data_IF_545385724172
#
_entry.id   IF_545385724172
#
_cell.length_a   1.000
_cell.length_b   1.000
_cell.length_c   1.000
_cell.angle_alpha   90.00
_cell.angle_beta   90.00
_cell.angle_gamma   90.00
#
_symmetry.space_group_name_H-M   'P 1'
#
loop_
_entity.id
_entity.type
_entity.pdbx_description
1 polymer ?
#
# COMPACT_ATOMS: atom_id res chain seq x y z
N UNK A 1 -5.08 13.13 9.28
CA UNK A 1 -5.58 12.87 7.36
C UNK A 1 -4.70 12.15 6.53
N UNK A 2 -3.74 12.60 5.76
CA UNK A 2 -2.96 11.89 4.70
C UNK A 2 -2.51 10.70 5.17
N UNK A 3 -1.81 10.88 6.88
CA UNK A 3 -1.24 9.07 6.88
C UNK A 3 -2.43 8.07 6.97
N UNK A 4 -3.72 8.48 7.69
CA UNK A 4 -4.88 7.73 8.12
C UNK A 4 -5.65 7.16 6.88
N UNK A 5 -5.77 8.10 5.78
CA UNK A 5 -6.49 8.10 4.90
C UNK A 5 -5.03 8.41 3.29
N UNK A 6 -4.44 7.61 3.23
CA UNK A 6 -3.43 7.56 1.70
C UNK A 6 -3.95 7.54 0.54
N UNK A 7 -5.41 7.44 0.05
CA UNK A 7 -6.10 7.30 -0.75
C UNK A 7 -6.57 8.96 -1.30
N UNK A 8 -6.33 9.88 -0.25
CA UNK A 8 -6.73 11.32 -0.93
C UNK A 8 -5.16 12.12 -1.08
N UNK A 9 -4.17 11.12 -1.18
CA UNK A 9 -3.03 11.73 -1.22
C UNK A 9 -2.72 11.58 -2.89
N UNK A 10 -2.78 12.43 -3.88
CA UNK A 10 -3.26 12.55 -5.71
C UNK A 10 -2.03 14.20 -5.77
N UNK A 11 -2.41 14.56 -6.88
CA UNK A 11 -1.26 15.40 -7.11
C UNK A 11 -0.89 17.03 -6.59
N UNK A 12 -1.86 17.50 -6.02
CA UNK A 12 -1.02 18.75 -5.02
C UNK A 12 -0.61 18.64 -4.14
N UNK A 13 -0.91 17.40 -3.02
CA UNK A 13 -0.68 17.08 -2.17
C UNK A 13 0.68 16.46 -2.13
N UNK A 14 1.06 15.45 -3.35
CA UNK A 14 2.44 14.65 -3.48
C UNK A 14 3.89 15.83 -3.51
N UNK A 15 3.23 17.15 -4.46
CA UNK A 15 3.84 17.99 -4.60
C UNK A 15 4.34 19.03 -3.53
N UNK A 16 3.36 19.26 -2.44
CA UNK A 16 3.48 19.58 -1.18
C UNK A 16 4.15 18.97 0.27
N UNK A 17 4.18 17.44 -0.47
CA UNK A 17 4.73 16.29 0.46
C UNK A 17 6.61 16.90 -0.15
N UNK A 18 6.69 16.74 -1.62
CA UNK A 18 8.38 16.66 -2.05
C UNK A 18 8.84 17.68 -1.89
N UNK A 19 8.03 18.83 -2.23
CA UNK A 19 8.71 19.98 -1.89
C UNK A 19 9.13 20.37 -0.30
N UNK A 20 8.13 19.80 0.67
CA UNK A 20 8.16 20.11 2.05
C UNK A 20 9.33 18.83 2.57
N UNK A 21 9.41 18.06 2.21
CA UNK A 21 10.69 16.70 2.31
C UNK A 21 12.21 16.67 1.41
N UNK A 22 12.37 17.71 0.76
CA UNK A 22 13.30 17.98 -0.47
C UNK A 22 13.48 16.50 -1.04
N UNK A 23 12.53 16.14 -1.23
CA UNK A 23 12.28 14.22 -2.61
C UNK A 23 11.70 14.99 -3.70
N UNK A 24 11.95 14.26 -4.93
CA UNK A 24 11.19 13.87 -5.74
C UNK A 24 9.74 14.31 -5.75
N UNK A 25 9.11 14.54 -6.66
CA UNK A 25 7.79 13.91 -6.44
C UNK A 25 7.14 12.27 -6.82
N UNK A 26 8.58 11.82 -8.06
CA UNK A 26 8.85 10.53 -8.39
C UNK A 26 8.72 9.91 -7.07
N UNK A 27 9.74 10.11 -5.84
CA UNK A 27 9.88 8.95 -4.51
C UNK A 27 8.72 9.13 -4.24
N UNK A 28 8.17 10.58 -3.55
CA UNK A 28 6.62 10.22 -2.88
C UNK A 28 5.19 9.00 -3.85
N UNK A 29 5.42 9.27 -4.99
CA UNK A 29 4.56 8.07 -5.90
C UNK A 29 5.11 6.60 -5.46
N UNK A 30 6.19 6.32 -5.23
CA UNK A 30 7.12 5.13 -5.28
C UNK A 30 6.50 4.84 -4.07
N UNK A 31 6.95 5.62 -2.91
CA UNK A 31 6.49 5.02 -1.53
C UNK A 31 5.19 5.07 -1.17
N UNK A 32 4.16 5.88 -1.67
CA UNK A 32 2.75 5.46 -1.84
C UNK A 32 2.22 3.89 -2.57
N UNK A 33 3.04 3.69 -3.57
CA UNK A 33 2.51 1.97 -4.23
C UNK A 33 3.22 1.03 -3.09
N UNK A 34 4.45 1.33 -2.89
CA UNK A 34 5.02 0.02 -1.88
C UNK A 34 3.87 0.09 -0.50
N UNK A 35 3.70 1.32 0.10
CA UNK A 35 2.14 1.57 0.88
C UNK A 35 1.19 0.39 0.90
N UNK A 36 0.42 0.91 -0.67
CA UNK A 36 -0.62 0.05 -0.94
C UNK A 36 -0.23 -1.41 -1.41
N UNK A 37 0.65 -1.86 -1.23
CA UNK A 37 1.44 -3.06 -2.06
C UNK A 37 1.28 -3.83 -0.79
N UNK A 38 1.83 -3.21 0.64
CA UNK A 38 1.91 -3.75 1.67
C UNK A 38 0.46 -3.72 2.47
N UNK A 39 -0.10 -2.52 2.26
CA UNK A 39 -1.98 -2.42 2.84
C UNK A 39 -2.18 -3.74 2.27
N UNK A 40 -2.14 -4.26 1.17
CA UNK A 40 -2.78 -5.31 0.38
C UNK A 40 -2.61 -6.52 0.63
N UNK A 41 -1.41 -7.04 1.51
CA UNK A 41 -0.49 -8.19 1.83
C UNK A 41 -0.99 -8.19 2.88
N UNK A 42 -1.25 -7.11 3.95
CA UNK A 42 -1.31 -7.35 5.63
C UNK A 42 -3.31 -7.65 5.34
N UNK A 43 -4.11 -6.39 4.52
CA UNK A 43 -5.58 -6.84 4.17
C UNK A 43 -5.80 -8.19 3.49
N UNK A 44 -4.75 -8.62 3.06
CA UNK A 44 -5.05 -9.86 1.79
C UNK A 44 -5.33 -11.07 2.63
N UNK A 45 -6.08 -12.22 3.59
CA UNK A 45 -7.53 -12.34 2.68
C UNK A 45 -6.99 -12.71 0.98
N UNK A 46 -5.85 -12.40 0.39
CA UNK A 46 -5.18 -13.38 -0.85
C UNK A 46 -4.43 -14.64 -0.55
N UNK A 47 -3.98 -14.08 0.68
CA UNK A 47 -3.15 -15.72 1.31
C UNK A 47 -3.67 -16.48 2.49
N UNK A 48 -4.72 -15.92 3.30
CA UNK A 48 -5.86 -16.83 3.89
C UNK A 48 -6.69 -17.74 3.22
N UNK A 49 -7.16 -17.07 2.00
CA UNK A 49 -8.09 -17.86 1.47
C UNK A 49 -7.70 -19.30 0.40
N UNK A 50 -6.14 -18.74 0.02
CA UNK A 50 -5.68 -19.65 -1.42
C UNK A 50 -4.74 -20.33 -0.29
N UNK A 51 -4.21 -20.26 1.20
CA UNK A 51 -3.84 -20.95 2.15
C UNK A 51 -4.72 -21.85 2.38
N UNK A 52 -5.73 -21.09 3.14
CA UNK A 52 -7.17 -22.20 3.43
C UNK A 52 -7.79 -23.20 2.67
N UNK A 53 -7.63 -22.68 1.46
CA UNK A 53 -7.74 -23.84 0.08
C UNK A 53 -6.55 -24.71 -0.02
N UNK A 54 -5.07 -24.50 0.24
CA UNK A 54 -4.20 -25.16 -0.22
C UNK A 54 -4.12 -26.64 0.64
N UNK A 55 -4.67 -25.38 2.38
CA UNK A 55 -4.18 -26.45 3.55
C UNK A 55 -5.58 -27.63 3.44
N UNK A 56 -7.01 -27.55 2.96
CA UNK A 56 -7.72 -28.20 2.75
C UNK A 56 -7.30 -29.18 1.61
N UNK A 57 -6.73 -28.78 0.85
CA UNK A 57 -6.25 -29.61 -0.52
C UNK A 57 -5.08 -30.98 0.25
N UNK A 58 -4.41 -30.01 0.74
CA UNK A 58 -3.46 -31.09 1.88
C UNK A 58 -3.70 -32.27 2.99
N UNK A 59 -5.12 -31.78 3.46
CA UNK A 59 -5.62 -32.54 4.14
C UNK A 59 -5.45 -31.86 6.03
N UNK A 60 -4.79 -30.69 6.33
CA UNK A 60 -4.73 -29.93 6.75
C UNK A 60 -6.06 -29.34 7.23
#
# INVERSE_FOLDING_TARGET
>A
KEREDPSIIKHERIERIAKGSGCDPSDVRDLLNYYKKMKKMMKGSGGGRRMKALMKQFGM
#
